data_IF_359884503191
#
_entry.id   IF_359884503191
#
_cell.length_a   1.000
_cell.length_b   1.000
_cell.length_c   1.000
_cell.angle_alpha   90.00
_cell.angle_beta   90.00
_cell.angle_gamma   90.00
#
_symmetry.space_group_name_H-M   'P 1'
#
loop_
_entity.id
_entity.type
_entity.pdbx_description
1 polymer ?
#
# COMPACT_ATOMS: atom_id res chain seq x y z
N UNK A 1 13.12 17.53 1.58
CA UNK A 1 12.71 15.94 1.45
C UNK A 1 12.27 16.28 -0.08
N UNK A 2 11.37 16.85 -0.95
CA UNK A 2 11.21 16.85 -2.14
C UNK A 2 12.38 17.21 -3.09
N UNK A 3 13.20 17.96 -2.96
CA UNK A 3 14.63 18.35 -3.48
C UNK A 3 15.29 16.80 -3.53
N UNK A 4 15.11 16.20 -2.11
CA UNK A 4 16.34 15.06 -2.18
C UNK A 4 15.64 13.88 -2.81
N UNK A 5 14.39 13.71 -3.13
CA UNK A 5 13.69 12.78 -3.92
C UNK A 5 14.11 12.40 -5.50
N UNK A 6 13.78 14.21 -5.54
CA UNK A 6 14.06 14.66 -7.08
C UNK A 6 15.62 14.16 -7.44
N UNK A 7 16.25 14.49 -6.70
CA UNK A 7 17.92 14.42 -7.09
C UNK A 7 18.58 12.97 -6.95
N UNK A 8 17.89 12.29 -5.70
CA UNK A 8 18.97 10.83 -5.71
C UNK A 8 17.92 9.88 -5.28
N UNK A 9 16.56 9.94 -5.68
CA UNK A 9 15.92 8.73 -5.73
C UNK A 9 14.82 8.58 -7.00
N UNK A 10 14.22 9.51 -7.19
CA UNK A 10 13.60 9.10 -8.34
C UNK A 10 14.20 8.40 -9.69
N UNK A 11 15.27 8.35 -9.89
CA UNK A 11 16.24 7.60 -11.41
C UNK A 11 16.22 6.39 -10.76
N UNK A 12 15.82 5.79 -9.51
CA UNK A 12 15.99 4.39 -9.16
C UNK A 12 14.69 3.79 -8.85
N UNK A 13 13.58 4.84 -8.70
CA UNK A 13 12.55 4.68 -7.97
C UNK A 13 11.98 3.40 -8.09
N UNK A 14 11.52 2.79 -9.60
CA UNK A 14 10.91 1.85 -10.40
C UNK A 14 11.62 0.62 -9.32
N UNK A 15 13.12 0.63 -9.44
CA UNK A 15 13.74 -0.78 -8.91
C UNK A 15 13.44 -0.81 -7.12
N UNK A 16 14.04 0.68 -6.38
CA UNK A 16 14.21 0.53 -5.15
C UNK A 16 12.96 0.94 -4.26
N UNK A 17 12.17 1.43 -5.04
CA UNK A 17 10.67 1.78 -3.85
C UNK A 17 10.28 0.78 -2.96
N UNK A 18 11.12 -0.30 -3.44
CA UNK A 18 10.32 -1.53 -2.48
C UNK A 18 11.93 -2.17 -1.62
N UNK A 19 12.41 -1.28 -2.08
CA UNK A 19 14.08 -1.70 -1.13
C UNK A 19 13.64 -1.65 0.18
N UNK A 20 14.16 -2.28 1.53
CA UNK A 20 13.64 -1.78 2.71
C UNK A 20 15.31 -0.96 3.22
N UNK A 21 16.51 -1.38 2.64
CA UNK A 21 17.50 -0.64 2.45
C UNK A 21 17.84 0.11 1.73
N UNK A 22 17.84 1.46 1.91
CA UNK A 22 18.07 2.55 1.42
C UNK A 22 16.74 2.63 0.12
N UNK A 23 15.54 3.31 0.70
CA UNK A 23 13.98 3.16 -0.24
C UNK A 23 13.85 4.48 -0.66
N UNK A 24 13.96 3.88 -2.31
CA UNK A 24 13.93 5.28 -3.32
C UNK A 24 12.63 6.00 -3.02
N UNK A 25 11.81 5.50 -1.93
CA UNK A 25 10.52 6.28 -1.70
C UNK A 25 10.62 8.00 -1.66
N UNK A 26 9.82 9.19 -1.83
CA UNK A 26 9.41 10.15 -1.72
C UNK A 26 9.11 10.88 -0.31
N UNK A 27 8.46 9.56 0.56
CA UNK A 27 7.90 9.95 1.71
C UNK A 27 7.41 11.26 1.73
N UNK A 28 6.66 11.75 1.09
CA UNK A 28 5.74 13.16 0.59
C UNK A 28 4.70 12.54 1.42
N UNK A 29 3.70 11.16 1.53
CA UNK A 29 2.53 11.24 1.40
C UNK A 29 2.14 11.97 2.93
N UNK A 30 2.33 12.19 4.13
CA UNK A 30 1.98 13.12 5.09
C UNK A 30 1.88 14.44 4.40
N UNK A 31 2.70 15.22 3.30
CA UNK A 31 3.23 16.15 2.95
C UNK A 31 1.59 17.03 2.03
N UNK A 32 1.24 15.76 1.56
CA UNK A 32 -0.06 15.38 0.47
C UNK A 32 -0.98 15.68 0.70
N UNK A 33 -1.07 14.64 1.86
CA UNK A 33 -2.30 14.63 2.96
C UNK A 33 -2.63 15.86 3.69
N UNK A 34 -1.75 16.45 4.11
CA UNK A 34 -2.31 17.67 4.77
C UNK A 34 -2.59 19.11 4.30
N UNK A 35 -2.50 18.73 2.58
CA UNK A 35 -1.66 19.37 1.46
C UNK A 35 -0.52 21.01 1.70
N UNK A 36 0.46 20.65 2.36
CA UNK A 36 1.73 21.19 2.57
C UNK A 36 2.28 21.18 1.42
N UNK A 37 2.14 20.13 0.22
CA UNK A 37 2.73 20.03 -0.83
C UNK A 37 1.41 19.88 -1.93
N UNK A 38 1.94 20.42 -3.27
CA UNK A 38 1.02 19.96 -3.80
C UNK A 38 1.10 19.09 -4.93
N UNK A 39 0.16 18.16 -5.37
CA UNK A 39 0.22 16.82 -6.01
C UNK A 39 1.17 17.39 -7.67
N UNK A 40 -0.08 18.56 -7.84
CA UNK A 40 0.10 18.97 -9.71
C UNK A 40 1.51 19.74 -9.14
N UNK A 41 1.78 20.03 -8.49
CA UNK A 41 3.40 21.07 -7.86
C UNK A 41 4.43 20.16 -8.65
N UNK A 42 4.17 19.32 -7.61
CA UNK A 42 5.59 18.46 -7.77
C UNK A 42 5.72 17.35 -9.40
N UNK A 43 4.59 17.13 -9.85
CA UNK A 43 4.17 16.53 -11.25
C UNK A 43 4.60 17.55 -12.44
N UNK A 44 4.09 18.58 -12.09
CA UNK A 44 4.49 20.06 -12.99
C UNK A 44 6.33 20.02 -13.07
N UNK A 45 6.90 19.99 -11.63
CA UNK A 45 8.04 19.98 -11.67
C UNK A 45 8.68 18.90 -12.53
N UNK A 46 8.48 17.68 -12.51
CA UNK A 46 8.65 16.57 -12.96
C UNK A 46 9.24 16.59 -14.18
N UNK A 47 7.73 16.75 -14.54
CA UNK A 47 7.52 17.14 -16.34
C UNK A 47 8.41 17.80 -16.66
N UNK A 48 8.56 19.74 -16.16
CA UNK A 48 9.38 20.39 -16.27
C UNK A 48 10.96 19.97 -16.75
N UNK A 49 11.34 19.38 -15.58
CA UNK A 49 12.74 18.67 -15.35
C UNK A 49 13.21 17.91 -16.80
N UNK A 50 12.18 17.19 -16.96
CA UNK A 50 12.17 16.70 -18.20
C UNK A 50 12.34 16.87 -19.44
N UNK A 51 11.80 18.31 -19.36
CA UNK A 51 11.30 18.36 -20.86
C UNK A 51 10.13 17.77 -21.51
N UNK A 52 9.19 17.63 -20.64
CA UNK A 52 7.67 17.05 -21.26
C UNK A 52 7.16 17.66 -22.12
N UNK A 53 6.56 17.16 -23.17
CA UNK A 53 5.27 18.25 -24.10
C UNK A 53 4.24 16.49 -24.44
N UNK A 54 3.42 17.20 -24.58
CA UNK A 54 1.71 16.19 -24.65
C UNK A 54 2.38 15.50 -26.33
N UNK A 55 3.25 15.96 -26.65
CA UNK A 55 3.41 14.84 -28.21
C UNK A 55 4.15 14.17 -27.72
N UNK A 56 4.59 13.91 -26.81
CA UNK A 56 5.57 12.63 -26.44
C UNK A 56 4.47 11.64 -26.23
N UNK A 57 3.56 12.15 -25.97
CA UNK A 57 2.33 10.64 -25.49
C UNK A 57 1.98 9.75 -26.82
N UNK A 58 2.31 8.33 -26.13
CA UNK A 58 2.54 7.35 -27.06
C UNK A 58 0.87 5.92 -26.67
N UNK A 59 -0.28 6.74 -27.64
CA UNK A 59 -1.20 5.48 -27.61
C UNK A 59 -1.36 4.89 -28.78
N UNK A 60 -1.40 2.99 -28.66
CA UNK A 60 -2.39 2.66 -27.56
C UNK A 60 -1.28 2.08 -26.95
N UNK A 61 -1.18 1.61 -25.48
CA UNK A 61 -0.94 0.18 -24.75
C UNK A 61 -1.22 0.33 -23.59
N UNK A 62 -2.63 -0.53 -24.05
CA UNK A 62 -3.44 -1.09 -23.09
C UNK A 62 -2.87 -1.99 -21.94
N UNK A 63 -3.14 -1.57 -20.32
CA UNK A 63 -2.30 -2.26 -19.38
C UNK A 63 -0.39 -2.50 -19.25
N UNK A 64 0.02 -1.35 -19.97
CA UNK A 64 1.14 -1.68 -19.87
C UNK A 64 1.53 -0.73 -18.61
N UNK A 65 2.98 -0.86 -18.24
CA UNK A 65 2.97 -0.32 -16.99
C UNK A 65 3.85 1.10 -17.20
N UNK A 66 5.07 1.15 -18.21
CA UNK A 66 5.67 2.29 -19.17
C UNK A 66 5.44 2.14 -20.43
N UNK A 67 5.97 3.66 -20.59
CA UNK A 67 6.03 4.10 -22.16
C UNK A 67 4.69 4.75 -22.61
N UNK A 68 3.75 5.42 -22.13
CA UNK A 68 2.60 5.56 -21.72
C UNK A 68 3.25 7.72 -22.29
N UNK A 69 3.42 8.31 -20.93
CA UNK A 69 4.46 9.30 -21.17
C UNK A 69 5.42 9.44 -21.86
N UNK A 70 5.84 8.64 -22.39
CA UNK A 70 7.68 8.92 -23.09
C UNK A 70 8.44 8.83 -22.88
N UNK A 71 8.46 8.88 -21.03
CA UNK A 71 9.40 9.29 -20.04
C UNK A 71 10.56 8.08 -19.69
N UNK A 72 11.41 7.83 -19.01
CA UNK A 72 12.23 7.09 -18.19
C UNK A 72 11.22 6.58 -17.28
N UNK A 73 11.02 5.15 -17.63
CA UNK A 73 10.65 4.26 -16.68
C UNK A 73 10.66 4.44 -15.09
N UNK A 74 11.79 5.20 -14.22
CA UNK A 74 11.52 5.31 -12.87
C UNK A 74 10.61 6.61 -12.58
N UNK A 75 10.32 7.71 -13.74
CA UNK A 75 9.53 8.66 -13.92
C UNK A 75 8.13 8.23 -14.02
N UNK A 76 7.97 7.05 -15.01
CA UNK A 76 6.59 7.06 -15.10
C UNK A 76 6.21 6.23 -14.28
N UNK A 77 7.13 5.30 -13.52
CA UNK A 77 6.60 4.63 -12.46
C UNK A 77 6.23 5.32 -11.12
N UNK A 78 7.17 6.62 -11.00
CA UNK A 78 6.34 7.54 -9.71
C UNK A 78 5.04 7.85 -10.61
N UNK A 79 4.78 9.00 -11.77
CA UNK A 79 3.88 9.19 -11.92
C UNK A 79 2.23 8.42 -11.76
N UNK A 80 2.68 7.10 -11.90
CA UNK A 80 1.69 6.03 -12.01
C UNK A 80 1.25 5.67 -10.38
N UNK A 81 2.08 5.93 -9.29
CA UNK A 81 1.61 6.41 -7.98
C UNK A 81 1.04 7.10 -7.63
N UNK A 82 2.19 8.70 -8.09
CA UNK A 82 1.28 10.33 -7.42
C UNK A 82 -0.20 10.67 -8.14
N UNK A 83 -0.24 10.41 -9.59
CA UNK A 83 -1.23 10.35 -10.09
C UNK A 83 -2.57 9.34 -10.68
N UNK A 84 -2.17 8.07 -11.36
CA UNK A 84 -3.15 7.31 -11.56
C UNK A 84 -3.51 6.11 -10.06
N UNK A 85 -3.08 5.88 -8.70
CA UNK A 85 -3.06 5.15 -7.93
C UNK A 85 -3.75 5.94 -6.82
N UNK A 86 -3.11 7.58 -6.48
CA UNK A 86 -3.79 8.50 -5.59
C UNK A 86 -4.98 8.95 -6.13
N UNK A 87 -5.13 9.54 -7.51
CA UNK A 87 -6.41 9.67 -7.88
C UNK A 87 -7.45 9.10 -8.05
N UNK A 88 -7.16 7.43 -7.79
CA UNK A 88 -7.92 6.72 -7.91
C UNK A 88 -8.81 6.13 -6.72
N UNK A 89 -7.96 6.47 -5.98
CA UNK A 89 -8.75 6.97 -4.51
C UNK A 89 -9.60 7.93 -4.21
N UNK A 90 -9.58 8.69 -4.40
CA UNK A 90 -10.40 10.07 -4.65
C UNK A 90 -11.40 9.57 -5.63
N UNK A 91 -11.32 9.21 -7.00
CA UNK A 91 -12.44 8.97 -7.68
C UNK A 91 -13.24 7.86 -6.67
N UNK A 92 -12.71 7.16 -6.86
CA UNK A 92 -13.79 6.09 -5.57
C UNK A 92 -14.57 6.18 -4.33
N UNK A 93 -13.54 7.57 -3.86
CA UNK A 93 -14.43 8.69 -2.34
C UNK A 93 -15.83 9.58 -2.93
N UNK A 94 -15.23 10.11 -4.36
CA UNK A 94 -16.01 11.02 -4.73
C UNK A 94 -17.40 9.95 -5.15
N UNK A 95 -17.16 9.15 -5.92
CA UNK A 95 -18.55 8.50 -6.34
C UNK A 95 -19.06 7.14 -5.59
N UNK A 96 -18.14 7.25 -4.61
CA UNK A 96 -18.88 5.99 -3.61
C UNK A 96 -18.77 6.39 -2.35
N UNK A 97 -19.96 7.01 -1.86
CA UNK A 97 -20.05 7.22 0.17
C UNK A 97 -19.76 6.03 0.73
N UNK A 98 -19.64 5.14 0.16
CA UNK A 98 -19.33 4.03 1.29
C UNK A 98 -18.12 3.53 0.61
N UNK A 99 -17.33 4.61 0.49
CA UNK A 99 -16.31 3.85 -0.07
C UNK A 99 -15.00 3.03 1.37
N UNK A 100 -14.97 3.95 2.17
CA UNK A 100 -14.51 3.17 3.25
C UNK A 100 -15.13 1.98 4.05
N UNK A 101 -16.44 1.43 3.71
CA UNK A 101 -16.65 0.41 4.23
C UNK A 101 -16.76 -0.66 3.25
N UNK A 102 -16.59 -1.94 4.40
CA UNK A 102 -16.14 -3.20 3.84
C UNK A 102 -17.43 -3.93 2.38
N UNK A 103 -18.50 -3.29 2.62
CA UNK A 103 -19.75 -3.15 1.69
C UNK A 103 -20.04 -2.89 0.43
N UNK A 104 -18.76 -1.59 -0.01
CA UNK A 104 -17.92 -1.34 -1.17
C UNK A 104 -17.10 -2.21 -2.29
N UNK A 105 -16.30 -3.52 -1.68
CA UNK A 105 -15.85 -4.27 -2.20
C UNK A 105 -16.35 -4.96 -3.59
N UNK A 106 -15.72 -5.63 -4.72
CA UNK A 106 -16.10 -5.69 -5.50
C UNK A 106 -16.82 -7.25 -5.06
N UNK A 107 -17.74 -7.66 -6.10
CA UNK A 107 -18.55 -8.57 -5.75
C UNK A 107 -17.92 -9.80 -5.84
N UNK A 108 -17.00 -10.38 -6.66
CA UNK A 108 -16.19 -11.32 -6.66
C UNK A 108 -15.11 -11.41 -5.48
N UNK A 109 -14.69 -10.35 -4.81
CA UNK A 109 -13.95 -9.97 -3.38
C UNK A 109 -15.01 -10.77 -2.09
N UNK A 110 -16.22 -9.93 -2.14
CA UNK A 110 -17.00 -10.48 -1.25
C UNK A 110 -17.37 -11.96 -1.49
N UNK A 111 -17.37 -12.26 -2.64
CA UNK A 111 -17.84 -14.09 -2.51
C UNK A 111 -16.42 -15.24 -2.16
N UNK A 112 -15.53 -15.02 -2.62
CA UNK A 112 -14.81 -15.89 -2.13
C UNK A 112 -13.92 -15.80 -1.08
N UNK A 113 -14.38 -14.05 -0.41
CA UNK A 113 -13.84 -13.80 1.04
C UNK A 113 -15.16 -14.83 1.92
N UNK A 114 -16.24 -14.98 1.77
CA UNK A 114 -17.39 -15.69 2.16
C UNK A 114 -17.34 -17.40 2.01
N UNK A 115 -16.94 -17.39 1.08
CA UNK A 115 -16.72 -19.25 0.51
C UNK A 115 -15.85 -19.51 1.69
N UNK A 116 -14.93 -18.81 2.31
CA UNK A 116 -13.68 -19.12 2.87
C UNK A 116 -13.80 -18.35 4.85
N UNK A 117 -14.90 -18.19 4.50
CA UNK A 117 -15.30 -17.75 6.81
C UNK A 117 -15.25 -18.93 7.47
N UNK A 118 -15.76 -19.73 7.47
CA UNK A 118 -15.65 -20.98 8.32
C UNK A 118 -14.02 -21.38 8.14
N UNK A 119 -13.28 -21.57 7.51
CA UNK A 119 -12.00 -21.73 7.41
C UNK A 119 -10.97 -21.48 8.68
N UNK A 120 -10.50 -22.66 9.26
CA UNK A 120 -9.42 -22.69 10.59
C UNK A 120 -8.12 -21.61 10.18
N UNK A 121 -8.51 -20.74 11.73
CA UNK A 121 -7.30 -19.23 11.74
C UNK A 121 -7.14 -19.64 13.21
N UNK A 122 -5.63 -19.04 13.15
CA UNK A 122 -4.75 -18.37 14.47
C UNK A 122 -5.59 -16.89 14.21
N UNK A 123 -6.10 -16.74 15.30
CA UNK A 123 -6.47 -15.75 15.83
C UNK A 123 -5.85 -14.53 16.37
N UNK A 124 -6.06 -13.55 16.44
CA UNK A 124 -5.64 -12.40 17.56
C UNK A 124 -6.92 -11.89 17.58
N UNK A 125 -6.52 -10.83 19.52
CA UNK A 125 -7.45 -9.44 19.71
C UNK A 125 -6.43 -8.44 18.68
N UNK A 126 -7.32 -7.21 18.58
CA UNK A 126 -7.03 -5.90 17.89
C UNK A 126 -6.37 -5.43 19.16
N UNK A 127 -6.08 -5.60 20.62
CA UNK A 127 -5.01 -5.16 21.40
C UNK A 127 -3.99 -5.85 21.49
N UNK A 128 -3.75 -7.00 20.75
CA UNK A 128 -2.40 -7.54 20.19
C UNK A 128 -1.71 -7.36 19.47
N UNK A 129 -2.61 -6.84 18.27
CA UNK A 129 -2.46 -6.31 16.74
C UNK A 129 -1.68 -4.83 16.91
N UNK A 130 -2.71 -3.90 17.81
CA UNK A 130 -2.40 -3.04 18.01
C UNK A 130 -0.72 -2.68 18.95
N UNK A 131 -0.81 -3.70 19.82
CA UNK A 131 0.74 -3.92 20.61
C UNK A 131 1.77 -4.61 19.62
N UNK A 132 1.55 -4.57 18.58
CA UNK A 132 2.00 -5.79 17.82
C UNK A 132 3.14 -6.95 18.19
N UNK A 133 2.10 -7.99 19.01
CA UNK A 133 1.89 -8.80 19.80
C UNK A 133 1.65 -10.34 19.37
N UNK A 134 2.35 -10.67 18.03
CA UNK A 134 1.83 -11.50 16.98
C UNK A 134 3.12 -12.48 16.79
N UNK A 135 2.72 -13.76 16.85
CA UNK A 135 3.97 -14.96 16.21
C UNK A 135 5.00 -14.25 15.23
N UNK A 136 4.49 -13.33 14.42
CA UNK A 136 5.20 -13.15 13.24
C UNK A 136 5.94 -11.72 13.35
N UNK A 137 7.11 -12.22 13.70
CA UNK A 137 8.43 -10.66 13.52
C UNK A 137 8.51 -9.69 12.49
N UNK A 138 7.88 -9.99 11.32
CA UNK A 138 7.66 -9.05 10.24
C UNK A 138 6.86 -8.34 10.54
N UNK A 139 5.59 -8.88 10.51
CA UNK A 139 4.50 -8.38 10.90
C UNK A 139 4.71 -7.07 12.14
N UNK A 140 5.29 -7.99 13.30
CA UNK A 140 5.72 -7.03 14.54
C UNK A 140 6.33 -5.50 14.03
N UNK A 141 7.12 -6.00 13.72
CA UNK A 141 8.44 -4.75 12.77
C UNK A 141 7.67 -3.45 12.36
N UNK A 142 6.61 -4.30 11.38
CA UNK A 142 6.11 -3.10 10.27
C UNK A 142 5.03 -2.69 11.30
N UNK A 143 4.23 -2.98 12.19
CA UNK A 143 3.00 -2.59 12.88
C UNK A 143 3.87 -1.41 13.55
N UNK A 144 5.18 -1.97 14.28
CA UNK A 144 5.91 -0.50 15.04
C UNK A 144 6.42 0.33 14.59
N UNK A 145 6.76 0.04 13.38
CA UNK A 145 7.33 1.11 12.65
C UNK A 145 6.21 2.44 12.41
N UNK A 146 4.89 1.75 12.03
CA UNK A 146 3.93 2.57 11.84
C UNK A 146 3.62 2.88 12.99
N UNK A 147 3.32 2.32 14.48
CA UNK A 147 3.19 3.33 15.77
C UNK A 147 4.04 4.38 16.09
N UNK A 148 5.69 3.96 15.66
CA UNK A 148 6.68 5.09 16.01
C UNK A 148 7.00 5.81 15.39
N UNK A 149 6.65 5.67 13.87
CA UNK A 149 6.86 7.01 12.79
C UNK A 149 5.83 7.25 12.09
N UNK A 150 4.77 6.68 12.45
CA UNK A 150 3.34 7.12 11.77
C UNK A 150 3.29 7.39 10.16
N UNK A 151 4.85 6.18 9.40
CA UNK A 151 4.66 5.58 8.72
C UNK A 151 4.89 4.34 8.49
N UNK A 152 4.86 3.45 7.64
CA UNK A 152 4.89 1.86 6.87
C UNK A 152 5.45 2.29 5.91
N UNK A 153 6.41 1.44 5.64
CA UNK A 153 7.02 0.46 4.19
C UNK A 153 6.07 0.44 3.35
N UNK A 154 5.56 0.75 1.83
CA UNK A 154 4.79 0.63 1.51
C UNK A 154 4.64 -0.95 0.66
N UNK A 155 5.56 -2.03 0.47
CA UNK A 155 5.23 -3.68 0.48
C UNK A 155 5.19 -4.05 2.16
N UNK A 156 5.57 -3.59 3.14
CA UNK A 156 5.26 -4.05 4.29
C UNK A 156 3.60 -3.37 4.83
N UNK A 157 2.96 -2.56 4.02
CA UNK A 157 1.71 -1.82 4.34
C UNK A 157 0.58 -3.28 3.63
N UNK A 158 1.21 -3.79 2.51
CA UNK A 158 0.07 -4.55 2.00
C UNK A 158 0.52 -5.98 3.04
N UNK A 159 1.63 -6.22 3.25
CA UNK A 159 1.63 -7.66 4.24
C UNK A 159 0.97 -7.10 5.55
N UNK A 160 1.02 -6.33 5.94
CA UNK A 160 0.40 -5.77 6.90
C UNK A 160 -1.08 -6.03 7.13
N UNK A 161 -1.50 -5.58 6.07
CA UNK A 161 -3.13 -5.42 5.64
C UNK A 161 -3.18 -7.18 5.76
N UNK A 162 -2.45 -7.72 4.90
CA UNK A 162 -3.30 -9.40 4.66
C UNK A 162 -2.76 -10.21 5.66
N UNK A 163 -1.78 -10.28 6.71
CA UNK A 163 -2.02 -10.49 7.88
C UNK A 163 -3.17 -10.50 8.97
N UNK A 164 -3.29 -9.27 9.17
CA UNK A 164 -4.67 -8.65 9.65
C UNK A 164 -5.96 -9.93 8.97
N UNK A 165 -6.48 -9.76 7.65
CA UNK A 165 -6.87 -10.41 7.18
C UNK A 165 -6.97 -12.19 7.44
N UNK A 166 -5.75 -12.67 7.46
CA UNK A 166 -5.40 -13.63 7.92
C UNK A 166 -5.75 -14.08 9.52
N UNK A 167 -5.93 -13.18 10.47
CA UNK A 167 -6.20 -13.22 12.23
C UNK A 167 -7.28 -12.73 12.50
N UNK A 168 -7.88 -12.24 11.48
CA UNK A 168 -9.08 -11.53 12.18
C UNK A 168 -10.47 -12.40 12.36
N UNK A 169 -11.37 -12.56 13.02
CA UNK A 169 -12.34 -13.46 13.04
C UNK A 169 -13.18 -13.28 11.55
N UNK A 170 -13.32 -12.44 10.81
CA UNK A 170 -13.98 -11.98 9.69
C UNK A 170 -13.65 -11.03 8.72
N UNK A 171 -13.10 -10.88 7.61
CA UNK A 171 -12.84 -10.21 6.62
C UNK A 171 -13.78 -8.32 7.03
N UNK A 172 -14.68 -8.44 7.42
CA UNK A 172 -14.95 -7.22 7.74
C UNK A 172 -14.34 -6.60 9.01
N UNK A 173 -14.13 -7.49 10.12
CA UNK A 173 -13.21 -7.17 11.32
C UNK A 173 -12.17 -6.79 11.04
N UNK A 174 -11.61 -7.61 9.82
CA UNK A 174 -10.09 -7.54 9.65
C UNK A 174 -10.02 -5.46 8.85
N UNK A 175 -10.91 -5.30 7.83
CA UNK A 175 -11.28 -4.12 7.66
C UNK A 175 -11.02 -2.95 8.79
N UNK A 176 -11.97 -3.37 9.67
CA UNK A 176 -12.06 -2.88 10.87
C UNK A 176 -11.16 -2.19 11.48
N UNK A 177 -10.45 -3.29 12.46
CA UNK A 177 -8.76 -3.08 12.41
C UNK A 177 -8.49 -2.49 11.91
N UNK A 178 -7.99 -2.78 10.56
CA UNK A 178 -7.25 -2.12 9.57
C UNK A 178 -7.35 -0.21 9.13
N UNK A 179 -8.44 -0.32 9.49
CA UNK A 179 -9.04 1.42 9.04
C UNK A 179 -8.55 1.72 10.39
N UNK A 180 -9.07 1.21 11.59
CA UNK A 180 -8.46 1.85 12.80
C UNK A 180 -7.17 2.01 13.58
N UNK A 181 -6.47 0.95 12.69
CA UNK A 181 -4.67 1.58 13.15
C UNK A 181 -4.07 2.62 12.37
N UNK A 182 -4.89 2.71 11.11
CA UNK A 182 -4.21 3.07 10.01
C UNK A 182 -4.64 4.35 10.40
N UNK A 183 -5.66 4.55 10.66
CA UNK A 183 -6.31 6.12 11.08
C UNK A 183 -6.15 7.18 12.84
N UNK A 184 -5.59 5.73 13.02
CA UNK A 184 -5.16 6.32 14.45
C UNK A 184 -3.33 6.48 14.16
N UNK A 185 -2.70 5.91 13.64
CA UNK A 185 -1.09 5.97 13.59
C UNK A 185 -0.45 6.71 12.53
N UNK A 186 -1.14 6.28 11.42
CA UNK A 186 -0.76 6.65 9.95
C UNK A 186 -0.69 8.35 9.81
N UNK A 187 0.40 9.21 9.40
CA UNK A 187 0.51 10.85 9.59
C UNK A 187 -0.16 10.87 8.02
N UNK A 188 -0.40 9.80 7.17
CA UNK A 188 -1.10 10.10 5.89
C UNK A 188 -2.12 8.97 5.75
N UNK A 189 -2.88 8.57 7.10
CA UNK A 189 -4.13 8.56 7.29
C UNK A 189 -4.92 8.83 7.04
N UNK A 190 -7.01 8.31 6.86
CA UNK A 190 -8.04 9.07 7.28
C UNK A 190 -8.32 9.93 5.76
N UNK A 191 -7.24 9.07 4.65
CA UNK A 191 -7.22 9.47 3.72
C UNK A 191 -8.05 8.48 2.34
N UNK A 192 -8.57 9.04 1.01
CA UNK A 192 -9.15 8.02 -0.15
C UNK A 192 -8.28 7.61 -0.33
N UNK A 193 -6.98 7.54 -0.53
CA UNK A 193 -5.64 6.89 -0.59
C UNK A 193 -6.04 5.73 0.09
N UNK A 194 -5.49 6.00 1.71
CA UNK A 194 -5.82 4.79 2.63
C UNK A 194 -6.35 4.03 2.61
N UNK A 195 -7.86 4.54 2.52
CA UNK A 195 -9.08 3.29 2.14
C UNK A 195 -9.02 2.62 0.88
N UNK A 196 -8.48 3.40 -0.06
CA UNK A 196 -8.07 2.77 -0.83
C UNK A 196 -7.19 1.45 -1.04
N UNK A 197 -5.72 1.68 0.05
CA UNK A 197 -4.61 0.37 0.10
C UNK A 197 -5.40 -0.37 0.76
N UNK A 198 -5.69 0.15 1.87
CA UNK A 198 -6.63 -1.03 2.90
C UNK A 198 -7.69 -1.56 1.82
N UNK A 199 -8.83 -1.16 1.33
CA UNK A 199 -9.90 -2.36 0.70
C UNK A 199 -8.67 -2.98 -0.51
N UNK A 200 -8.20 -2.33 -1.37
CA UNK A 200 -7.04 -3.55 -1.87
C UNK A 200 -6.11 -4.69 -1.37
N UNK A 201 -6.15 -4.49 0.00
CA UNK A 201 -5.84 -5.92 0.72
C UNK A 201 -7.18 -7.21 0.21
N UNK A 202 -8.17 -6.78 0.40
CA UNK A 202 -9.24 -7.19 0.57
C UNK A 202 -9.89 -7.35 -0.89
N UNK A 203 -8.89 -6.60 -2.56
CA UNK A 203 -9.69 -7.46 -3.18
C UNK A 203 -9.98 -5.85 -4.49
N UNK A 204 -9.84 -4.87 -3.43
CA UNK A 204 -10.45 -3.75 -4.73
C UNK A 204 -9.40 -3.26 -5.44
N UNK A 205 -9.92 -3.31 -6.85
CA UNK A 205 -8.74 -2.82 -7.90
C UNK A 205 -7.45 -3.65 -8.42
N UNK A 206 -7.70 -5.02 -7.81
CA UNK A 206 -6.83 -6.33 -8.29
C UNK A 206 -8.18 -7.09 -8.38
N UNK A 207 -7.52 -8.10 -9.61
CA UNK A 207 -8.00 -9.34 -10.37
C UNK A 207 -7.90 -10.76 -8.73
N UNK A 208 -8.95 -11.33 -9.11
CA UNK A 208 -8.68 -12.84 -8.94
C UNK A 208 -7.47 -13.10 -8.79
N UNK A 209 -6.60 -14.19 -8.30
CA UNK A 209 -5.55 -15.13 -7.91
C UNK A 209 -5.84 -16.44 -7.70
N UNK A 210 -5.04 -17.21 -8.33
CA UNK A 210 -4.99 -18.93 -8.37
C UNK A 210 -3.26 -19.07 -7.98
N UNK A 211 -3.07 -20.13 -7.04
CA UNK A 211 -4.10 -21.06 -6.95
C UNK A 211 -5.27 -20.59 -5.38
N UNK A 212 -6.41 -20.89 -5.43
CA UNK A 212 -7.05 -20.57 -4.33
C UNK A 212 -6.54 -21.14 -2.84
N UNK A 213 -7.05 -20.12 -1.41
CA UNK A 213 -6.23 -20.31 -0.80
C UNK A 213 -7.44 -20.63 0.68
N UNK A 214 -6.65 -20.92 1.59
CA UNK A 214 -7.59 -21.34 2.55
C UNK A 214 -7.58 -19.71 3.61
N UNK A 215 -8.68 -19.38 3.74
CA UNK A 215 -9.07 -17.77 4.80
C UNK A 215 -9.11 -16.77 3.22
N UNK A 216 -7.72 -16.90 2.42
CA UNK A 216 -7.89 -15.58 1.45
C UNK A 216 -8.55 -15.91 0.07
N UNK A 217 -9.39 -17.26 -0.04
CA UNK A 217 -9.73 -17.36 -1.35
C UNK A 217 -9.15 -17.25 -2.58
N UNK A 218 -9.48 -16.62 -2.96
CA UNK A 218 -8.93 -15.70 -4.60
C UNK A 218 -7.70 -14.80 -4.36
N UNK A 219 -8.33 -13.59 -2.78
CA UNK A 219 -7.41 -12.83 -2.68
C UNK A 219 -6.02 -13.03 -3.07
N UNK A 220 -5.17 -11.84 -3.89
CA UNK A 220 -3.79 -12.14 -3.60
C UNK A 220 -3.04 -12.35 -2.64
N UNK A 221 -2.37 -13.38 -2.35
CA UNK A 221 -1.64 -14.05 -0.99
C UNK A 221 -0.69 -13.12 -0.63
N UNK A 222 -0.54 -12.78 0.04
CA UNK A 222 1.36 -12.29 0.57
C UNK A 222 1.74 -12.86 2.35
N UNK A 223 2.48 -13.59 2.39
CA UNK A 223 3.09 -14.16 3.76
C UNK A 223 4.51 -13.63 3.67
N UNK A 224 5.17 -13.43 5.01
CA UNK A 224 6.13 -13.33 5.93
C UNK A 224 7.10 -13.32 5.44
N UNK A 225 7.10 -15.36 5.27
CA UNK A 225 7.81 -16.01 4.50
C UNK A 225 8.87 -15.82 3.10
N UNK A 226 7.72 -15.66 2.30
CA UNK A 226 7.96 -14.64 1.09
C UNK A 226 8.28 -13.38 0.94
N UNK A 227 8.49 -12.78 2.23
CA UNK A 227 8.96 -12.01 2.24
C UNK A 227 10.09 -11.78 3.20
N UNK A 228 10.80 -12.28 3.37
CA UNK A 228 12.04 -12.79 4.14
C UNK A 228 12.88 -13.27 3.21
N UNK A 229 12.37 -13.78 1.88
CA UNK A 229 13.22 -13.95 0.66
C UNK A 229 13.60 -13.24 -0.60
N UNK A 230 12.54 -12.20 -0.49
CA UNK A 230 12.54 -11.75 -1.47
C UNK A 230 13.36 -10.30 -0.87
N UNK A 231 13.73 -9.76 0.12
CA UNK A 231 14.66 -8.48 0.61
C UNK A 231 15.34 -8.33 1.90
N UNK A 232 16.21 -7.82 2.31
CA UNK A 232 17.26 -7.88 3.32
C UNK A 232 17.02 -7.44 4.34
N UNK A 233 15.91 -8.01 5.24
CA UNK A 233 15.15 -7.67 6.48
C UNK A 233 15.98 -7.41 7.46
N UNK A 234 16.82 -7.63 7.61
CA UNK A 234 18.13 -7.67 9.00
C UNK A 234 17.63 -5.97 9.40
N UNK A 235 18.45 -5.07 8.77
CA UNK A 235 18.53 -4.13 9.36
C UNK A 235 17.15 -3.57 9.64
N UNK A 236 15.85 -3.63 9.25
CA UNK A 236 14.65 -3.43 9.15
C UNK A 236 14.03 -3.80 10.61
N UNK A 237 14.92 -5.67 11.17
CA UNK A 237 14.54 -6.31 12.07
C UNK A 237 14.64 -5.36 13.27
N UNK A 238 16.04 -4.93 13.52
CA UNK A 238 17.08 -4.69 13.89
C UNK A 238 16.79 -3.21 14.52
N UNK A 239 15.80 -2.05 13.33
CA UNK A 239 15.25 -1.33 13.94
C UNK A 239 13.82 -1.30 14.61
N UNK A 240 12.92 -2.06 14.43
CA UNK A 240 11.53 -2.41 14.93
C UNK A 240 11.31 -3.46 15.40
N UNK A 241 12.61 -4.75 15.56
CA UNK A 241 12.34 -5.87 15.64
C UNK A 241 11.60 -6.20 17.37
N UNK A 242 12.26 -5.11 18.40
CA UNK A 242 12.32 -4.79 19.58
C UNK A 242 11.25 -4.27 19.96
N UNK A 243 10.32 -4.60 21.36
CA UNK A 243 9.48 -3.44 22.19
C UNK A 243 10.54 -2.45 23.01
N UNK A 244 9.99 -0.96 22.34
CA UNK A 244 10.50 -0.37 23.00
C UNK A 244 10.16 0.14 24.41
#
# INVERSE_FOLDING_TARGET
MLREFLSNRLNRYHEDRNQVKNPATSGLSPWFHFGHLSTIEVVRRILDSNGWMPDLINAPRRGARAGWWGMPEPVEAFLDQIITWRELGFNNAFHNPNHNHYASLPEWAKITLSEHADDERTTYTLEQIRKADTHDEIWNAAQRQLVRKGIIHNYLRMLWGKRILEWASSPEEAAEWMIELNDTYALDGRDPNSYTGIFWVLGRHDRAWGPERAIFGKIRYMSSENTRRKFDLKPYLQEFGHRS
#
